data_IF_708602466433
#
_entry.id   IF_708602466433
#
_cell.length_a   1.000
_cell.length_b   1.000
_cell.length_c   1.000
_cell.angle_alpha   90.00
_cell.angle_beta   90.00
_cell.angle_gamma   90.00
#
_symmetry.space_group_name_H-M   'P 1'
#
loop_
_entity.id
_entity.type
_entity.pdbx_description
1 polymer ?
#
# COMPACT_ATOMS: atom_id res chain seq x y z
N UNK A 1 2.36 -21.25 17.87
CA UNK A 1 2.06 -20.33 17.09
C UNK A 1 2.72 -20.12 15.75
N UNK A 2 1.99 -20.13 14.61
CA UNK A 2 2.71 -20.67 12.95
C UNK A 2 3.31 -18.89 12.85
N UNK A 3 4.56 -18.89 12.13
CA UNK A 3 5.17 -18.07 12.45
C UNK A 3 4.77 -16.82 11.31
N UNK A 4 5.09 -15.80 11.11
CA UNK A 4 4.68 -15.05 10.54
C UNK A 4 5.37 -15.09 8.91
N UNK A 5 6.43 -15.94 8.52
CA UNK A 5 6.68 -16.67 7.51
C UNK A 5 5.85 -17.75 7.10
N UNK A 6 5.36 -18.51 7.91
CA UNK A 6 4.10 -20.30 7.45
C UNK A 6 2.92 -19.41 7.78
N UNK A 7 2.43 -18.37 8.07
CA UNK A 7 0.95 -17.69 7.65
C UNK A 7 1.33 -16.87 6.10
N UNK A 8 2.32 -16.22 5.80
CA UNK A 8 2.53 -15.59 4.50
C UNK A 8 2.26 -16.74 3.49
N UNK A 9 3.29 -17.93 3.85
CA UNK A 9 3.24 -18.84 2.76
C UNK A 9 1.72 -19.66 2.51
N UNK A 10 1.01 -19.48 3.74
CA UNK A 10 0.13 -20.47 4.27
C UNK A 10 -1.36 -19.51 3.17
N UNK A 11 -1.07 -17.95 3.14
CA UNK A 11 -1.76 -17.22 2.03
C UNK A 11 -1.25 -17.44 0.78
N UNK A 12 0.17 -17.32 0.32
CA UNK A 12 0.74 -17.59 -0.92
C UNK A 12 0.12 -19.20 -1.75
N UNK A 13 -0.27 -20.10 -0.51
CA UNK A 13 -0.85 -21.28 -1.46
C UNK A 13 -2.47 -21.02 -1.83
N UNK A 14 -2.85 -20.26 -0.97
CA UNK A 14 -4.40 -19.65 -1.01
C UNK A 14 -5.20 -18.64 -1.91
N UNK A 15 -3.39 -17.89 -2.95
CA UNK A 15 -3.96 -16.95 -3.75
C UNK A 15 -4.62 -17.15 -5.24
N UNK A 16 -4.66 -19.39 -5.50
CA UNK A 16 -5.93 -19.44 -6.65
C UNK A 16 -7.30 -18.95 -6.41
N UNK A 17 -7.59 -18.45 -4.96
CA UNK A 17 -8.65 -18.59 -4.50
C UNK A 17 -9.32 -17.07 -4.49
N UNK A 18 -8.06 -15.63 -4.73
CA UNK A 18 -8.49 -14.73 -5.55
C UNK A 18 -9.09 -14.69 -6.67
N UNK A 19 -9.68 -13.33 -7.00
CA UNK A 19 -10.47 -13.55 -8.61
C UNK A 19 -8.89 -12.82 -9.50
N UNK A 20 -9.24 -13.40 -10.45
CA UNK A 20 -8.73 -12.86 -11.24
C UNK A 20 -9.30 -11.38 -12.07
N UNK A 21 -8.37 -10.43 -12.15
CA UNK A 21 -8.41 -9.46 -12.46
C UNK A 21 -8.79 -8.77 -13.76
N UNK A 22 -10.10 -8.35 -13.28
CA UNK A 22 -11.08 -8.47 -14.24
C UNK A 22 -10.48 -6.87 -15.62
N UNK A 23 -11.62 -7.14 -16.45
CA UNK A 23 -11.07 -5.91 -17.27
C UNK A 23 -9.93 -6.42 -18.72
N UNK A 24 -10.41 -5.30 -19.73
CA UNK A 24 -9.04 -5.46 -20.56
C UNK A 24 -8.41 -4.30 -21.10
N UNK A 25 -7.10 -4.30 -21.93
CA UNK A 25 -6.81 -2.96 -21.75
C UNK A 25 -5.58 -2.52 -21.89
N UNK A 26 -5.19 -1.59 -22.11
CA UNK A 26 -3.62 -1.08 -21.73
C UNK A 26 -3.65 -0.39 -20.15
N UNK A 27 -4.35 -0.05 -19.83
CA UNK A 27 -4.19 0.85 -18.31
C UNK A 27 -4.11 -0.04 -16.94
N UNK A 28 -3.39 -0.06 -16.11
CA UNK A 28 -3.91 -0.39 -14.83
C UNK A 28 -4.52 0.47 -14.13
N UNK A 29 -5.80 0.36 -13.84
CA UNK A 29 -6.54 1.29 -13.08
C UNK A 29 -6.66 0.53 -11.56
N UNK A 30 -6.33 1.46 -10.59
CA UNK A 30 -6.25 1.19 -8.77
C UNK A 30 -7.01 2.12 -8.55
N UNK A 31 -8.07 2.15 -7.62
CA UNK A 31 -8.67 2.80 -6.84
C UNK A 31 -7.89 2.58 -5.55
N UNK A 32 -7.37 3.38 -4.72
CA UNK A 32 -7.30 3.64 -3.48
C UNK A 32 -7.83 4.49 -2.22
N UNK A 33 -8.40 4.75 -1.27
CA UNK A 33 -8.81 5.86 -0.25
C UNK A 33 -7.86 5.23 0.90
N UNK A 34 -7.39 6.57 1.51
CA UNK A 34 -6.39 6.24 2.57
C UNK A 34 -6.47 8.04 3.65
N UNK A 35 -5.37 8.01 4.21
CA UNK A 35 -5.48 8.96 4.80
C UNK A 35 -4.09 9.65 5.14
N UNK A 36 -2.97 10.79 4.87
CA UNK A 36 -2.01 11.36 5.51
C UNK A 36 -1.93 12.24 6.42
N UNK A 37 -1.34 12.04 7.77
CA UNK A 37 -1.02 13.07 8.50
C UNK A 37 -0.52 13.88 8.48
N UNK A 38 -0.46 15.19 7.82
CA UNK A 38 0.38 16.03 7.07
C UNK A 38 0.81 17.22 9.07
N UNK A 39 1.69 17.16 9.28
CA UNK A 39 2.65 18.34 10.07
C UNK A 39 2.86 19.35 9.63
N UNK A 40 1.67 20.75 9.58
CA UNK A 40 2.22 21.63 9.40
C UNK A 40 3.06 22.37 10.09
N UNK A 41 4.33 23.40 10.52
CA UNK A 41 4.91 24.10 11.24
C UNK A 41 4.80 25.32 10.66
N UNK A 42 3.54 26.15 11.42
CA UNK A 42 3.84 28.17 11.08
C UNK A 42 4.37 28.31 12.79
N UNK A 43 4.87 29.76 11.83
CA UNK A 43 5.12 30.64 13.29
C UNK A 43 4.20 31.71 13.30
N UNK A 44 3.40 31.81 14.43
CA UNK A 44 2.33 32.63 14.95
C UNK A 44 3.34 33.90 14.87
N UNK A 45 2.30 35.13 14.90
CA UNK A 45 2.85 36.75 14.93
C UNK A 45 3.55 36.91 16.47
N UNK A 46 3.52 36.11 17.20
CA UNK A 46 4.39 36.16 17.81
C UNK A 46 5.63 35.53 17.67
N UNK A 47 6.33 34.90 16.94
CA UNK A 47 7.47 34.55 16.75
C UNK A 47 7.40 32.77 17.38
N UNK A 48 6.11 32.16 17.72
CA UNK A 48 6.02 31.12 18.46
C UNK A 48 5.83 29.79 18.20
N UNK A 49 6.38 29.08 17.57
CA UNK A 49 6.41 27.81 16.74
C UNK A 49 5.22 27.16 16.86
N UNK A 50 3.91 27.30 15.97
CA UNK A 50 2.78 26.72 16.19
C UNK A 50 2.57 25.14 15.58
N UNK A 51 2.74 24.41 16.13
CA UNK A 51 2.64 22.83 15.44
C UNK A 51 1.14 22.59 15.32
N UNK A 52 0.72 22.44 13.82
CA UNK A 52 -0.68 21.96 13.64
C UNK A 52 -0.65 20.37 13.55
N UNK A 53 -1.45 19.74 13.27
CA UNK A 53 -1.71 18.20 12.63
C UNK A 53 -2.71 18.27 12.24
N UNK A 54 -2.95 18.09 10.32
CA UNK A 54 -4.12 17.86 10.31
C UNK A 54 -4.32 16.20 9.38
N UNK A 55 -5.40 15.80 9.56
CA UNK A 55 -5.23 14.63 8.52
C UNK A 55 -6.32 14.56 7.52
N UNK A 56 -5.67 14.35 6.34
CA UNK A 56 -6.20 14.65 4.87
C UNK A 56 -7.24 13.36 4.54
N UNK A 57 -7.89 13.54 4.22
CA UNK A 57 -8.35 12.05 3.63
C UNK A 57 -8.69 12.21 1.93
N UNK A 58 -8.12 11.28 1.24
CA UNK A 58 -7.73 10.99 -0.36
C UNK A 58 -8.35 9.93 -0.71
N UNK A 59 -9.19 10.06 -1.66
CA UNK A 59 -9.25 9.38 -2.76
C UNK A 59 -8.55 9.25 -4.47
N UNK A 60 -8.16 8.28 -4.48
CA UNK A 60 -6.75 8.16 -5.30
C UNK A 60 -7.43 7.44 -6.54
N UNK A 61 -7.29 8.11 -7.99
CA UNK A 61 -7.73 6.96 -9.20
C UNK A 61 -6.89 7.01 -9.88
N UNK A 62 -6.24 6.07 -10.41
CA UNK A 62 -5.26 6.22 -11.72
C UNK A 62 -5.32 5.23 -12.23
N UNK A 63 -4.93 5.97 -13.77
CA UNK A 63 -4.68 4.97 -15.19
C UNK A 63 -3.15 4.64 -15.46
N UNK A 64 -2.90 3.69 -15.77
CA UNK A 64 -1.08 3.73 -15.80
C UNK A 64 -0.76 2.86 -16.50
N UNK A 65 -0.07 3.24 -18.21
CA UNK A 65 0.17 2.90 -19.63
C UNK A 65 1.70 2.18 -19.30
N UNK A 66 2.07 1.35 -19.43
CA UNK A 66 3.36 0.20 -19.55
C UNK A 66 4.57 1.83 -20.21
N UNK A 67 3.87 2.80 -21.17
CA UNK A 67 4.88 3.61 -21.38
C UNK A 67 4.91 4.92 -20.64
N UNK A 68 4.20 4.59 -19.36
CA UNK A 68 4.15 5.56 -18.28
C UNK A 68 2.79 6.84 -18.87
N UNK A 69 2.07 7.04 -19.55
CA UNK A 69 1.49 7.71 -20.04
C UNK A 69 0.07 7.32 -18.92
N UNK A 70 -0.51 8.81 -19.32
CA UNK A 70 -2.27 7.54 -18.43
C UNK A 70 -2.81 8.65 -17.61
N UNK A 71 -3.32 8.71 -16.47
CA UNK A 71 -4.58 9.89 -15.90
C UNK A 71 -4.11 9.62 -14.26
N UNK A 72 -3.80 10.44 -13.12
CA UNK A 72 -4.10 10.63 -11.94
C UNK A 72 -5.28 11.42 -11.49
N UNK A 73 -6.36 11.01 -10.91
CA UNK A 73 -7.29 11.94 -9.97
C UNK A 73 -6.83 11.63 -8.52
N UNK A 74 -6.98 12.53 -7.70
CA UNK A 74 -6.53 12.56 -5.88
C UNK A 74 -7.51 13.88 -6.07
N UNK A 75 -9.03 13.43 -5.23
CA UNK A 75 -9.79 13.90 -4.48
C UNK A 75 -9.65 14.38 -2.56
N UNK A 76 -9.62 15.82 -2.50
CA UNK A 76 -9.46 15.93 -1.09
C UNK A 76 -10.45 16.37 -0.64
N UNK A 77 -11.90 15.61 0.14
CA UNK A 77 -13.14 16.53 0.47
C UNK A 77 -13.79 15.93 -0.96
N UNK A 78 -13.63 17.14 -2.22
CA UNK A 78 -14.80 17.07 -2.65
C UNK A 78 -14.02 17.77 -3.93
N UNK A 79 -12.58 18.33 -3.84
CA UNK A 79 -11.59 19.11 -5.23
C UNK A 79 -10.79 18.09 -5.46
N UNK A 80 -10.92 17.97 -6.36
CA UNK A 80 -9.37 17.46 -7.39
C UNK A 80 -7.94 18.57 -6.73
N UNK A 81 -7.42 17.40 -6.10
CA UNK A 81 -5.89 18.37 -5.89
C UNK A 81 -4.94 18.03 -6.79
N UNK A 82 -3.65 18.57 -6.89
CA UNK A 82 -2.71 17.97 -7.30
C UNK A 82 -2.20 16.52 -6.79
N UNK A 83 -1.44 15.31 -7.13
CA UNK A 83 -1.17 15.94 -8.52
C UNK A 83 -2.53 15.65 -9.67
N UNK A 84 -3.33 15.34 -9.94
CA UNK A 84 -4.24 15.04 -10.89
C UNK A 84 -4.38 15.71 -11.89
N UNK A 85 -4.50 14.86 -13.24
CA UNK A 85 -4.35 15.22 -14.54
C UNK A 85 -3.87 14.30 -15.48
N UNK A 86 -3.81 14.47 -16.88
CA UNK A 86 -3.07 13.52 -17.87
C UNK A 86 -1.66 13.67 -17.95
N UNK A 87 -1.17 12.82 -18.21
CA UNK A 87 0.61 12.56 -18.13
C UNK A 87 0.93 11.59 -19.45
N UNK A 88 1.97 12.65 -20.15
CA UNK A 88 2.15 11.53 -21.34
C UNK A 88 3.22 10.53 -20.90
N UNK A 89 3.73 10.04 -21.95
CA UNK A 89 4.72 8.68 -22.14
C UNK A 89 5.75 9.35 -21.11
N UNK A 90 6.55 8.61 -19.98
CA UNK A 90 7.64 8.66 -18.77
C UNK A 90 6.63 9.84 -17.69
N UNK A 91 5.42 10.24 -18.03
CA UNK A 91 5.11 11.07 -16.57
C UNK A 91 4.34 10.32 -15.78
N UNK A 92 4.03 9.47 -15.33
CA UNK A 92 3.96 8.39 -14.20
C UNK A 92 4.74 6.70 -14.22
N UNK A 93 5.42 6.80 -12.98
CA UNK A 93 6.15 5.27 -12.54
C UNK A 93 5.26 4.07 -12.95
N UNK A 94 5.55 3.61 -14.65
CA UNK A 94 5.29 2.32 -15.05
C UNK A 94 6.07 1.37 -14.98
N UNK A 95 6.76 1.48 -13.54
CA UNK A 95 8.18 -0.01 -13.41
C UNK A 95 6.87 -1.13 -12.97
N UNK A 96 6.19 -1.70 -13.76
CA UNK A 96 5.06 -2.93 -13.51
C UNK A 96 6.12 -3.86 -13.64
N UNK A 97 5.90 -5.21 -12.48
CA UNK A 97 6.44 -6.11 -12.52
C UNK A 97 5.10 -7.05 -13.41
N UNK A 98 5.91 -8.29 -13.99
CA UNK A 98 5.18 -9.52 -14.16
C UNK A 98 5.74 -10.65 -13.26
N UNK A 99 4.65 -11.45 -13.23
CA UNK A 99 5.18 -12.99 -12.73
C UNK A 99 6.21 -13.44 -13.32
N UNK A 100 7.32 -14.07 -12.71
CA UNK A 100 8.55 -14.21 -13.00
C UNK A 100 8.85 -15.25 -11.79
N UNK A 101 10.16 -15.79 -11.59
CA UNK A 101 10.86 -16.38 -10.73
C UNK A 101 10.68 -14.97 -9.10
N UNK A 102 11.08 -15.96 -7.99
CA UNK A 102 11.21 -15.24 -6.57
C UNK A 102 12.35 -14.82 -6.64
N UNK A 103 13.23 -14.68 -7.10
CA UNK A 103 14.81 -13.89 -7.18
C UNK A 103 14.35 -12.97 -7.59
N UNK A 104 14.11 -12.98 -8.83
CA UNK A 104 13.53 -11.57 -9.43
C UNK A 104 12.82 -10.63 -8.89
N UNK A 105 11.56 -11.26 -8.70
CA UNK A 105 10.59 -10.43 -7.63
C UNK A 105 11.11 -10.14 -6.31
N UNK A 106 12.32 -10.35 -5.63
CA UNK A 106 12.42 -10.43 -4.33
C UNK A 106 13.69 -8.95 -4.67
N UNK A 107 14.62 -9.09 -5.74
CA UNK A 107 15.58 -8.55 -5.86
C UNK A 107 14.62 -6.90 -6.79
N UNK A 108 13.69 -6.84 -7.23
CA UNK A 108 13.03 -5.84 -7.53
C UNK A 108 12.37 -5.10 -5.93
N UNK A 109 11.82 -5.53 -5.65
CA UNK A 109 11.38 -4.97 -4.08
C UNK A 109 12.60 -4.67 -2.89
N UNK A 110 13.70 -4.99 -3.05
CA UNK A 110 14.75 -4.99 -2.38
C UNK A 110 14.92 -3.10 -2.73
N UNK A 111 15.15 -3.35 -3.84
CA UNK A 111 15.31 -2.12 -4.94
C UNK A 111 16.59 -1.62 -5.07
N UNK A 112 17.23 -0.37 -5.02
CA UNK A 112 18.59 -0.19 -5.29
C UNK A 112 19.23 0.69 -4.15
N UNK A 113 18.81 0.92 -3.11
CA UNK A 113 19.39 0.74 -1.74
C UNK A 113 20.23 -0.12 -0.93
N UNK A 114 21.31 0.34 -0.53
CA UNK A 114 22.33 0.04 0.16
C UNK A 114 21.77 -0.56 1.40
N UNK A 115 21.19 0.05 1.90
CA UNK A 115 20.70 -0.64 3.14
C UNK A 115 18.81 -1.32 3.26
N UNK A 116 19.21 -2.33 2.70
CA UNK A 116 18.25 -3.35 2.88
C UNK A 116 17.48 -3.50 4.35
N UNK A 117 16.29 -3.14 4.29
CA UNK A 117 15.30 -3.12 5.71
C UNK A 117 13.93 -3.94 4.93
N UNK A 118 13.81 -4.58 6.20
CA UNK A 118 12.19 -5.43 6.09
C UNK A 118 10.86 -4.62 5.89
N UNK A 119 11.58 -2.57 6.59
CA UNK A 119 10.58 -1.59 5.95
C UNK A 119 10.19 -1.13 4.74
N UNK A 120 11.84 -1.51 4.19
CA UNK A 120 11.95 -0.83 2.24
C UNK A 120 11.14 -2.04 1.55
N UNK A 121 11.38 -3.69 2.32
CA UNK A 121 10.77 -4.62 1.60
C UNK A 121 9.27 -4.03 1.34
N UNK A 122 8.31 -4.02 2.22
CA UNK A 122 7.08 -3.62 3.07
C UNK A 122 7.09 -2.35 1.85
N UNK A 123 7.26 -1.38 1.80
CA UNK A 123 6.79 -0.27 1.07
C UNK A 123 7.01 -0.44 -0.29
N UNK A 124 8.20 -1.26 -1.11
CA UNK A 124 7.87 -1.62 -2.08
C UNK A 124 6.69 -2.62 -2.56
N UNK A 125 6.46 -3.20 -1.65
CA UNK A 125 5.57 -4.55 -1.67
C UNK A 125 4.17 -3.52 -2.04
N UNK A 126 4.09 -2.42 -1.30
CA UNK A 126 2.82 -1.54 -1.35
C UNK A 126 2.65 -0.64 -2.81
N UNK A 127 4.20 -0.31 -2.94
CA UNK A 127 4.28 0.35 -3.97
C UNK A 127 3.69 -0.55 -5.55
N UNK A 128 3.96 -1.75 -5.60
CA UNK A 128 3.14 -2.42 -6.52
C UNK A 128 1.66 -2.80 -6.67
N UNK A 129 1.46 -3.33 -5.09
CA UNK A 129 -0.52 -2.92 -5.63
C UNK A 129 -0.36 -1.42 -6.06
N UNK A 130 0.16 -0.21 -5.25
CA UNK A 130 -0.51 0.48 -5.78
C UNK A 130 -0.42 1.53 -7.11
N UNK A 131 0.60 0.92 -7.70
CA UNK A 131 1.10 1.25 -9.04
C UNK A 131 0.37 0.50 -10.60
N UNK A 132 -0.23 -0.77 -10.03
CA UNK A 132 -0.56 -1.66 -10.90
C UNK A 132 -1.76 -2.97 -10.29
N UNK A 133 -2.35 -3.74 -11.27
CA UNK A 133 -2.98 -4.71 -11.47
C UNK A 133 -2.30 -5.77 -10.72
N UNK A 134 -2.38 -6.68 -10.09
CA UNK A 134 -1.25 -7.39 -9.34
C UNK A 134 -2.22 -8.94 -9.49
N UNK A 135 -2.05 -9.70 -10.70
CA UNK A 135 -2.05 -11.02 -10.81
C UNK A 135 -2.14 -12.21 -9.49
N UNK A 136 -2.89 -12.95 -9.55
CA UNK A 136 -3.24 -13.89 -8.45
C UNK A 136 -1.09 -14.97 -8.32
N UNK A 137 -0.55 -15.04 -9.39
CA UNK A 137 0.65 -15.90 -9.75
C UNK A 137 1.75 -14.39 -8.99
N UNK A 138 1.29 -13.03 -9.40
CA UNK A 138 2.17 -12.10 -8.69
C UNK A 138 1.65 -11.70 -7.32
N UNK A 139 1.42 -11.97 -6.96
CA UNK A 139 0.38 -11.71 -5.32
C UNK A 139 1.18 -12.73 -4.67
N UNK A 140 1.37 -14.28 -5.31
CA UNK A 140 1.71 -14.89 -4.36
C UNK A 140 3.38 -14.96 -4.55
N UNK A 141 4.11 -14.26 -5.50
CA UNK A 141 5.69 -14.02 -5.28
C UNK A 141 5.72 -12.75 -4.01
N UNK A 142 4.94 -12.15 -4.56
CA UNK A 142 5.04 -10.97 -3.55
C UNK A 142 4.83 -11.13 -1.87
N UNK A 143 3.71 -12.10 -1.80
CA UNK A 143 3.99 -13.17 -0.43
C UNK A 143 4.79 -14.02 -0.10
N UNK A 144 5.36 -14.47 -0.76
CA UNK A 144 6.50 -15.66 -0.40
C UNK A 144 7.98 -14.39 -0.35
N UNK A 145 7.92 -13.01 -1.18
CA UNK A 145 8.91 -12.52 -0.74
C UNK A 145 8.99 -11.67 0.43
N UNK A 146 7.45 -11.75 1.09
CA UNK A 146 7.44 -10.78 2.31
C UNK A 146 7.72 -12.02 3.62
N UNK A 147 7.29 -13.35 3.27
CA UNK A 147 7.93 -14.86 4.16
C UNK A 147 9.16 -14.92 4.39
N UNK A 148 10.37 -14.29 3.68
CA UNK A 148 11.42 -13.74 3.84
C UNK A 148 12.01 -13.39 4.71
N UNK A 149 10.65 -12.06 4.58
CA UNK A 149 11.60 -10.90 6.14
C UNK A 149 11.69 -11.45 7.08
N UNK A 150 12.92 -11.08 7.63
CA UNK A 150 12.90 -11.12 8.93
C UNK A 150 12.32 -10.05 9.62
N UNK A 151 12.09 -10.79 11.09
CA UNK A 151 11.39 -9.88 11.92
C UNK A 151 10.03 -9.01 11.62
N UNK A 152 8.85 -9.67 10.95
CA UNK A 152 8.09 -9.88 10.78
C UNK A 152 6.99 -10.28 12.10
N UNK A 153 6.30 -9.78 12.73
CA UNK A 153 5.28 -10.10 13.60
C UNK A 153 3.56 -10.40 13.05
N UNK A 154 2.87 -11.01 13.25
CA UNK A 154 1.95 -11.73 13.15
C UNK A 154 0.59 -11.17 14.15
N UNK A 155 -0.31 -10.20 13.63
CA UNK A 155 -1.16 -9.43 15.09
C UNK A 155 -2.41 -10.63 14.73
N UNK A 156 -3.05 -10.29 15.25
CA UNK A 156 -4.67 -11.11 15.34
C UNK A 156 -5.42 -10.30 14.70
N UNK A 157 -6.26 -11.03 13.86
CA UNK A 157 -7.26 -10.94 13.10
C UNK A 157 -8.25 -9.63 13.38
N UNK A 158 -7.66 -8.40 12.28
CA UNK A 158 -8.28 -7.39 12.02
C UNK A 158 -9.42 -6.81 11.13
N UNK A 159 -10.42 -6.02 11.34
CA UNK A 159 -11.38 -5.57 10.58
C UNK A 159 -10.71 -4.23 9.94
N UNK A 160 -10.45 -3.45 8.93
CA UNK A 160 -10.41 -2.80 8.15
C UNK A 160 -11.59 -1.72 8.39
N UNK A 161 -11.63 -0.56 8.13
CA UNK A 161 -12.58 0.30 7.98
C UNK A 161 -13.56 0.55 7.42
N UNK A 162 -13.57 -1.10 6.58
CA UNK A 162 -14.69 -0.97 5.30
C UNK A 162 -15.01 -2.23 5.29
N UNK A 163 -15.26 -2.67 6.72
CA UNK A 163 -15.57 -3.91 7.47
C UNK A 163 -15.22 -5.23 6.67
N UNK A 164 -13.83 -4.92 5.74
CA UNK A 164 -13.23 -6.50 5.80
C UNK A 164 -12.17 -6.91 6.81
N UNK A 165 -12.32 -8.14 6.85
CA UNK A 165 -11.30 -8.82 8.15
C UNK A 165 -10.50 -9.51 7.06
N UNK A 166 -9.04 -9.35 7.86
CA UNK A 166 -7.67 -9.70 7.36
C UNK A 166 -6.85 -10.33 8.45
N UNK A 167 -6.09 -10.88 8.03
CA UNK A 167 -4.48 -11.13 8.85
C UNK A 167 -3.53 -9.84 9.26
N UNK A 168 -3.56 -9.43 10.06
CA UNK A 168 -2.40 -8.34 9.64
C UNK A 168 -0.77 -8.72 10.68
N UNK A 169 0.45 -8.29 9.73
CA UNK A 169 1.27 -8.08 9.63
C UNK A 169 1.95 -7.02 9.66
N UNK A 170 3.40 -7.11 10.88
CA UNK A 170 4.00 -5.85 11.07
C UNK A 170 5.39 -5.18 10.69
N UNK A 171 6.18 -4.90 11.20
CA UNK A 171 7.25 -4.31 11.35
C UNK A 171 7.87 -3.36 12.01
N UNK A 172 8.24 -2.93 12.93
CA UNK A 172 8.72 -1.86 13.71
C UNK A 172 10.32 -1.14 13.01
N UNK A 173 10.15 0.06 12.27
CA UNK A 173 11.20 0.60 12.04
C UNK A 173 11.99 1.38 13.19
N UNK A 174 12.57 0.86 13.93
CA UNK A 174 13.43 1.33 15.12
C UNK A 174 13.95 2.61 14.95
N UNK A 175 14.63 2.77 13.62
CA UNK A 175 15.21 4.39 13.27
C UNK A 175 14.32 5.23 13.05
N UNK A 176 13.47 5.20 12.84
CA UNK A 176 12.53 5.72 12.27
C UNK A 176 11.05 6.13 12.98
N UNK A 177 10.74 5.26 14.58
CA UNK A 177 9.95 4.86 15.37
C UNK A 177 8.53 4.98 15.01
N UNK A 178 8.86 4.22 13.56
CA UNK A 178 7.50 3.81 12.63
C UNK A 178 7.04 2.36 12.56
N UNK A 179 6.20 1.77 13.09
CA UNK A 179 5.44 0.16 12.53
C UNK A 179 4.42 0.78 11.39
N UNK A 180 5.04 0.02 10.68
CA UNK A 180 4.46 -0.57 8.84
C UNK A 180 3.70 -1.83 9.66
N UNK A 181 2.56 -1.59 9.06
CA UNK A 181 1.31 -2.77 9.04
C UNK A 181 0.71 -2.89 7.69
N UNK A 182 0.35 -4.37 7.10
CA UNK A 182 -0.25 -4.57 6.56
C UNK A 182 -1.49 -5.61 6.85
N UNK A 183 -2.33 -5.27 6.09
CA UNK A 183 -3.67 -6.18 6.65
C UNK A 183 -4.18 -6.98 5.35
N UNK A 184 -4.22 -8.27 4.85
CA UNK A 184 -3.92 -8.99 4.23
C UNK A 184 -5.36 -10.29 4.34
N UNK A 185 -6.19 -9.93 3.78
CA UNK A 185 -7.53 -11.00 3.43
C UNK A 185 -6.81 -12.43 3.64
N UNK A 186 -7.87 -12.82 5.00
CA UNK A 186 -7.28 -13.91 5.15
C UNK A 186 -7.78 -15.46 4.19
N UNK A 187 -8.69 -15.07 3.59
CA UNK A 187 -9.01 -16.35 2.44
C UNK A 187 -8.09 -16.71 1.59
N UNK A 188 -7.73 -15.47 1.07
CA UNK A 188 -6.92 -15.33 -0.41
C UNK A 188 -5.77 -14.08 -0.75
N UNK A 189 -5.33 -13.37 0.64
CA UNK A 189 -3.59 -12.52 0.30
C UNK A 189 -4.09 -11.55 0.01
N UNK A 190 -5.03 -11.45 -0.82
CA UNK A 190 -4.83 -9.73 -1.01
C UNK A 190 -4.64 -8.68 -0.56
N UNK A 191 -3.68 -7.64 -0.44
CA UNK A 191 -3.93 -6.73 0.11
C UNK A 191 -4.54 -5.46 0.44
N UNK A 192 -5.15 -5.46 1.62
CA UNK A 192 -6.40 -4.93 1.79
C UNK A 192 -5.99 -3.06 2.00
N UNK A 193 -4.97 -3.39 2.87
CA UNK A 193 -4.64 -2.25 3.74
C UNK A 193 -3.27 -1.75 4.06
N UNK A 194 -2.90 -0.65 4.16
CA UNK A 194 -1.14 -0.77 4.55
C UNK A 194 -1.79 0.57 5.68
N UNK A 195 -0.83 0.62 6.53
CA UNK A 195 -0.47 1.66 7.51
C UNK A 195 0.71 1.99 8.00
N UNK A 196 0.90 3.53 8.28
CA UNK A 196 2.12 3.52 8.97
C UNK A 196 1.54 4.01 10.13
N UNK A 197 2.03 3.54 11.59
CA UNK A 197 1.77 3.69 12.97
C UNK A 197 2.62 4.46 13.54
N UNK A 198 2.89 5.43 14.03
CA UNK A 198 3.64 5.62 15.37
C UNK A 198 4.48 5.36 16.49
N UNK A 199 5.08 4.30 16.10
CA UNK A 199 5.77 3.50 16.81
C UNK A 199 6.02 3.78 18.73
N UNK A 200 5.72 5.16 18.85
CA UNK A 200 5.72 5.60 20.24
C UNK A 200 4.23 5.43 20.85
N UNK A 201 2.96 5.51 19.42
CA UNK A 201 2.49 5.59 20.64
C UNK A 201 1.94 4.27 21.84
N UNK A 202 1.65 4.78 22.56
CA UNK A 202 1.51 4.03 23.74
C UNK A 202 0.54 2.86 23.31
N UNK A 203 0.55 1.59 23.79
CA UNK A 203 -0.64 0.74 24.07
C UNK A 203 -1.12 0.72 25.27
N UNK A 204 -0.89 2.07 25.98
CA UNK A 204 -1.57 2.44 27.61
C UNK A 204 -2.95 2.49 27.33
N UNK A 205 -3.62 1.86 28.01
CA UNK A 205 -5.38 1.36 28.27
C UNK A 205 -6.02 2.88 27.59
N UNK A 206 -6.83 2.29 26.63
CA UNK A 206 -7.61 3.45 26.10
C UNK A 206 -7.41 4.08 24.88
N UNK A 207 -6.33 4.34 24.31
CA UNK A 207 -5.98 5.30 23.50
C UNK A 207 -5.87 4.42 22.41
N UNK A 208 -6.54 4.89 21.08
CA UNK A 208 -6.10 4.74 19.73
C UNK A 208 -4.52 4.88 19.65
N UNK A 209 -4.07 3.99 18.54
CA UNK A 209 -2.78 4.08 17.91
C UNK A 209 -2.94 5.03 16.97
N UNK A 210 -1.60 6.32 16.78
CA UNK A 210 -1.36 7.19 16.45
C UNK A 210 -0.93 6.64 14.54
N UNK A 211 -1.99 6.99 13.66
CA UNK A 211 -2.12 6.44 12.63
C UNK A 211 -1.54 7.34 11.73
N UNK A 212 -0.63 7.43 11.06
CA UNK A 212 0.44 8.37 10.23
C UNK A 212 -0.01 8.37 9.20
N UNK A 213 -0.14 7.25 8.29
CA UNK A 213 -0.96 7.29 7.26
C UNK A 213 -1.55 5.47 6.74
N UNK A 214 -2.47 5.86 6.26
CA UNK A 214 -3.45 4.61 6.06
C UNK A 214 -3.79 4.73 4.69
N UNK A 215 -3.79 3.33 3.88
CA UNK A 215 -3.93 3.13 2.40
C UNK A 215 -4.92 1.95 2.27
N UNK A 216 -6.20 2.58 1.74
CA UNK A 216 -7.31 1.06 1.65
C UNK A 216 -7.64 1.02 0.05
N UNK A 217 -7.05 -0.50 -0.45
CA UNK A 217 -7.06 -0.41 -1.98
C UNK A 217 -8.90 -0.70 -1.87
N UNK A 218 -9.54 0.05 -2.99
CA UNK A 218 -11.18 -0.13 -2.99
C UNK A 218 -11.04 -1.39 -4.49
N UNK A 219 -10.42 -1.10 -5.58
CA UNK A 219 -10.72 -1.75 -7.17
C UNK A 219 -9.34 -1.57 -7.36
N UNK A 220 -9.45 -2.84 -8.57
CA UNK A 220 -7.85 -2.64 -9.65
C UNK A 220 -8.65 -3.46 -10.67
N UNK A 221 -8.34 -3.10 -11.82
CA UNK A 221 -8.82 -4.09 -13.21
C UNK A 221 -8.09 -3.34 -14.43
N UNK A 222 -7.94 -4.32 -15.55
CA UNK A 222 -7.63 -3.52 -16.89
C UNK A 222 -8.48 -2.87 -17.78
N UNK A 223 -8.02 -1.49 -18.41
CA UNK A 223 -9.09 -0.88 -19.11
C UNK A 223 -8.09 -0.13 -20.16
N UNK A 224 -9.29 0.58 -21.12
CA UNK A 224 -8.82 0.82 -22.65
C UNK A 224 -8.90 1.90 -22.93
N UNK A 225 -9.97 2.40 -21.51
CA UNK A 225 -10.06 3.78 -20.73
C UNK A 225 -9.53 4.96 -19.57
N UNK A 226 -9.26 6.17 -20.01
CA UNK A 226 -8.80 7.10 -18.38
C UNK A 226 -10.29 7.34 -17.70
N UNK A 227 -11.26 7.22 -18.31
CA UNK A 227 -12.53 7.72 -18.05
C UNK A 227 -13.67 6.15 -17.22
N UNK A 228 -14.02 6.87 -16.26
CA UNK A 228 -14.97 6.24 -15.15
C UNK A 228 -16.23 5.68 -16.35
N UNK A 229 -15.96 4.48 -16.53
CA UNK A 229 -17.59 3.75 -16.82
C UNK A 229 -18.31 4.65 -15.73
N UNK A 230 -19.36 5.55 -16.27
CA UNK A 230 -20.60 5.61 -15.48
C UNK A 230 -21.73 4.86 -14.57
#
# INVERSE_FOLDING_TARGET
MSSSADLLRALADRVSRAPVPRGTGLYHYVHTSGWYRHTIRTVDRTGVQVRSVSTDFLDRRQWIAPDGSGRLLVIQGETAVRPSGYYPPGGLPADFLTAADLPTIAGRLQGKSRRESTASVMKSFTTVWQTQVVSPELQRLLLLCLAQQPDLTVESAIEDRLGRSGVAISHIDTDRHVRHRLLLHEENGMLLTSQNIDADSSAEADAAPTIINCTMWLDAYYTTTTESSS
#
